data_IF_701098526204
#
_entry.id   IF_701098526204
#
_cell.length_a   1.000
_cell.length_b   1.000
_cell.length_c   1.000
_cell.angle_alpha   90.00
_cell.angle_beta   90.00
_cell.angle_gamma   90.00
#
_symmetry.space_group_name_H-M   'P 1'
#
loop_
_entity.id
_entity.type
_entity.pdbx_description
1 polymer ?
#
# COMPACT_ATOMS: atom_id res chain seq x y z
N UNK A 1 -44.59 -25.60 -36.77
CA UNK A 1 -44.19 -24.64 -36.24
C UNK A 1 -42.69 -25.21 -34.85
N UNK A 2 -41.56 -25.22 -34.91
CA UNK A 2 -41.32 -25.75 -33.62
C UNK A 2 -40.45 -24.47 -32.76
N UNK A 3 -41.41 -24.43 -31.99
CA UNK A 3 -40.62 -22.78 -31.01
C UNK A 3 -39.52 -23.44 -30.48
N UNK A 4 -37.92 -22.74 -30.63
CA UNK A 4 -36.81 -22.87 -30.26
C UNK A 4 -37.12 -21.29 -29.00
N UNK A 5 -37.65 -21.95 -27.77
CA UNK A 5 -37.53 -21.83 -26.81
C UNK A 5 -36.39 -22.60 -25.52
N UNK A 6 -34.68 -21.53 -25.85
CA UNK A 6 -34.17 -22.54 -25.08
C UNK A 6 -32.80 -21.85 -24.88
N UNK A 7 -32.34 -21.20 -25.74
CA UNK A 7 -30.69 -20.94 -26.10
C UNK A 7 -30.68 -19.35 -25.43
N UNK A 8 -32.04 -18.87 -25.09
CA UNK A 8 -32.14 -16.92 -24.54
C UNK A 8 -31.55 -17.03 -22.86
N UNK A 9 -31.65 -17.67 -21.74
CA UNK A 9 -30.37 -17.30 -20.36
C UNK A 9 -29.10 -17.98 -20.59
N UNK A 10 -28.42 -18.55 -21.17
CA UNK A 10 -27.36 -18.92 -21.13
C UNK A 10 -26.55 -17.70 -21.51
N UNK A 11 -27.08 -17.15 -22.51
CA UNK A 11 -25.85 -15.71 -23.06
C UNK A 11 -25.83 -14.75 -21.99
N UNK A 12 -26.59 -14.76 -21.33
CA UNK A 12 -26.94 -13.63 -20.30
C UNK A 12 -25.88 -14.05 -19.53
N UNK A 13 -25.70 -15.16 -18.89
CA UNK A 13 -24.75 -14.88 -17.77
C UNK A 13 -23.58 -15.03 -17.80
N UNK A 14 -23.34 -15.26 -19.08
CA UNK A 14 -21.56 -14.85 -19.81
C UNK A 14 -21.76 -13.19 -19.56
N UNK A 15 -22.55 -12.60 -19.71
CA UNK A 15 -22.46 -11.30 -19.29
C UNK A 15 -21.80 -10.59 -18.48
N UNK A 16 -22.26 -11.11 -17.39
CA UNK A 16 -21.92 -10.67 -15.95
C UNK A 16 -20.99 -10.85 -15.07
N UNK A 17 -20.12 -12.28 -15.91
CA UNK A 17 -18.67 -12.56 -15.11
C UNK A 17 -17.74 -10.93 -15.93
N UNK A 18 -17.92 -9.77 -14.81
CA UNK A 18 -16.85 -8.88 -15.42
C UNK A 18 -15.73 -9.60 -14.86
N UNK A 19 -14.93 -8.84 -15.99
CA UNK A 19 -13.65 -9.30 -15.96
C UNK A 19 -12.85 -7.92 -14.85
N UNK A 20 -12.20 -9.09 -13.81
CA UNK A 20 -11.96 -8.72 -12.58
C UNK A 20 -10.26 -8.89 -12.91
N UNK A 21 -9.72 -7.83 -13.19
CA UNK A 21 -8.11 -7.60 -13.20
C UNK A 21 -7.51 -8.10 -12.35
N UNK A 22 -8.29 -8.42 -11.30
CA UNK A 22 -7.38 -9.38 -10.12
C UNK A 22 -7.76 -10.42 -9.73
N UNK A 23 -7.00 -11.03 -8.42
CA UNK A 23 -7.28 -12.40 -7.60
C UNK A 23 -7.25 -11.92 -6.40
N UNK A 24 -8.06 -12.94 -5.64
CA UNK A 24 -8.01 -13.15 -3.93
C UNK A 24 -7.10 -14.26 -3.94
N UNK A 25 -6.69 -14.17 -3.22
CA UNK A 25 -5.48 -15.10 -2.26
C UNK A 25 -6.56 -15.73 -1.48
N UNK A 26 -6.06 -16.93 -0.58
CA UNK A 26 -6.45 -17.79 0.55
C UNK A 26 -6.45 -16.79 1.65
N UNK A 27 -6.19 -15.65 1.63
CA UNK A 27 -6.15 -15.21 3.11
C UNK A 27 -7.29 -13.93 2.30
N UNK A 28 -7.69 -14.04 1.89
CA UNK A 28 -8.87 -13.13 1.34
C UNK A 28 -8.32 -11.32 0.77
N UNK A 29 -6.83 -11.54 0.42
CA UNK A 29 -6.33 -10.29 -0.15
C UNK A 29 -6.55 -10.11 -1.79
N UNK A 30 -6.88 -8.87 -2.13
CA UNK A 30 -6.23 -8.71 -3.01
C UNK A 30 -4.75 -8.65 -4.34
N UNK A 31 -4.64 -9.44 -5.18
CA UNK A 31 -4.03 -10.04 -5.51
C UNK A 31 -3.73 -9.33 -7.21
N UNK A 32 -2.41 -9.04 -7.87
CA UNK A 32 -2.55 -8.88 -9.30
C UNK A 32 -2.66 -9.85 -9.83
N UNK A 33 -3.30 -9.95 -11.02
CA UNK A 33 -3.36 -11.20 -11.97
C UNK A 33 -1.99 -11.99 -12.36
N UNK A 34 -2.21 -13.16 -12.19
CA UNK A 34 -0.69 -13.81 -13.40
C UNK A 34 0.24 -13.10 -14.10
N UNK A 35 1.14 -13.51 -14.05
CA UNK A 35 2.00 -12.28 -14.90
C UNK A 35 1.61 -10.38 -15.39
N UNK A 36 0.88 -10.01 -14.03
CA UNK A 36 1.10 -8.54 -13.76
C UNK A 36 2.55 -8.09 -13.37
N UNK A 37 3.10 -7.07 -14.48
CA UNK A 37 4.55 -6.35 -13.42
C UNK A 37 4.17 -5.19 -13.33
N UNK A 38 3.85 -5.06 -11.65
CA UNK A 38 4.78 -3.67 -10.92
C UNK A 38 5.51 -2.87 -12.00
N UNK A 39 4.94 -1.41 -12.76
CA UNK A 39 6.21 -0.23 -13.20
C UNK A 39 7.38 -0.35 -12.30
N UNK A 40 6.96 0.01 -10.83
CA UNK A 40 8.00 0.16 -9.82
C UNK A 40 8.80 -0.81 -9.25
N UNK A 41 8.27 -2.19 -10.00
CA UNK A 41 9.78 -3.30 -10.01
C UNK A 41 10.85 -3.33 -10.59
N UNK A 42 11.08 -2.47 -11.39
CA UNK A 42 12.51 -1.96 -12.32
C UNK A 42 13.25 -0.98 -11.49
N UNK A 43 12.31 0.29 -10.77
CA UNK A 43 12.89 0.92 -10.40
C UNK A 43 12.87 1.06 -8.35
N UNK A 44 12.36 -0.56 -8.29
CA UNK A 44 12.19 -0.50 -6.32
C UNK A 44 13.42 -0.31 -5.94
N UNK A 45 13.35 0.45 -5.11
CA UNK A 45 14.09 0.57 -3.85
C UNK A 45 15.19 -0.61 -3.16
N UNK A 46 16.27 -1.34 -3.34
CA UNK A 46 16.51 -2.06 -2.66
C UNK A 46 17.86 -1.44 -1.32
N UNK A 47 17.12 -2.04 0.00
CA UNK A 47 17.31 -1.12 0.98
C UNK A 47 18.73 -1.72 0.87
N UNK A 48 19.66 -0.76 1.34
CA UNK A 48 21.11 -1.08 2.49
C UNK A 48 21.02 -0.72 3.36
N UNK A 49 22.60 -0.76 4.33
CA UNK A 49 22.59 -0.70 5.37
C UNK A 49 22.34 0.56 6.20
N UNK A 50 22.07 1.95 5.44
CA UNK A 50 22.50 3.18 5.49
C UNK A 50 21.25 3.46 5.24
N UNK A 51 20.19 2.91 4.81
CA UNK A 51 18.90 3.67 4.25
C UNK A 51 17.71 4.24 5.60
N UNK A 52 16.99 4.90 5.06
CA UNK A 52 16.30 5.59 6.48
C UNK A 52 14.79 4.81 6.46
N UNK A 53 14.79 3.73 6.06
CA UNK A 53 13.89 2.63 6.05
C UNK A 53 13.97 1.38 6.96
N UNK A 54 13.54 1.37 8.42
CA UNK A 54 13.98 0.41 8.92
C UNK A 54 12.97 -1.15 8.84
N UNK A 55 13.19 -2.06 7.69
CA UNK A 55 12.83 -3.48 7.99
C UNK A 55 13.00 -4.14 9.24
N UNK A 56 12.92 -3.78 10.10
CA UNK A 56 13.22 -4.88 11.53
C UNK A 56 12.18 -4.12 12.39
N UNK A 57 11.01 -2.74 11.58
CA UNK A 57 9.66 -2.63 12.12
C UNK A 57 8.84 -2.20 11.19
N UNK A 58 7.55 -2.54 12.03
CA UNK A 58 6.40 -1.49 11.39
C UNK A 58 6.28 -0.19 11.43
N UNK A 59 5.81 0.15 10.24
CA UNK A 59 4.92 1.28 10.37
C UNK A 59 3.56 1.64 10.47
N UNK A 60 3.39 1.81 11.81
CA UNK A 60 2.07 2.06 11.96
C UNK A 60 1.07 3.44 11.85
N UNK A 61 -0.32 3.11 11.40
CA UNK A 61 -1.01 3.85 11.36
C UNK A 61 -2.14 3.78 12.25
N UNK A 62 -2.11 5.16 13.60
CA UNK A 62 -3.28 4.95 14.07
C UNK A 62 -4.08 6.43 14.13
N UNK A 63 -5.35 6.35 13.69
CA UNK A 63 -6.04 7.54 13.77
C UNK A 63 -5.71 8.55 12.95
N UNK A 64 -4.91 8.63 11.97
CA UNK A 64 -4.38 9.46 11.50
C UNK A 64 -4.82 10.22 10.38
N UNK A 65 -5.40 11.26 11.17
CA UNK A 65 -5.86 12.59 10.32
C UNK A 65 -4.65 13.82 11.00
N UNK A 66 -4.00 14.35 9.75
CA UNK A 66 -2.92 15.13 10.26
C UNK A 66 -3.48 16.18 11.22
N UNK A 67 -4.49 16.68 10.64
CA UNK A 67 -5.08 17.86 11.51
C UNK A 67 -6.20 17.82 12.17
N UNK A 68 -6.86 16.51 12.43
CA UNK A 68 -7.96 16.30 12.91
C UNK A 68 -7.79 15.18 13.75
N UNK A 69 -7.89 14.74 15.21
CA UNK A 69 -7.66 13.67 16.04
C UNK A 69 -9.28 12.73 16.61
N UNK A 70 -10.12 12.87 16.01
CA UNK A 70 -11.45 12.76 16.29
C UNK A 70 -11.96 11.53 15.66
N UNK A 71 -12.60 10.32 16.07
CA UNK A 71 -13.35 9.51 15.73
C UNK A 71 -14.17 9.56 14.12
N UNK A 72 -14.51 10.49 14.06
CA UNK A 72 -15.72 10.94 13.02
C UNK A 72 -14.80 11.39 11.49
N UNK A 73 -13.26 11.62 11.77
CA UNK A 73 -12.66 11.59 10.59
C UNK A 73 -11.51 10.41 10.48
N UNK A 74 -11.72 9.73 11.52
CA UNK A 74 -10.80 8.09 11.60
C UNK A 74 -9.98 7.58 10.45
N UNK A 75 -8.86 7.56 9.59
CA UNK A 75 -8.89 6.91 9.05
C UNK A 75 -8.55 5.16 9.48
N UNK A 76 -8.93 4.50 8.79
CA UNK A 76 -8.52 3.15 9.13
C UNK A 76 -7.23 2.33 9.78
N UNK A 77 -7.26 2.18 10.82
CA UNK A 77 -6.14 1.81 11.79
C UNK A 77 -5.24 0.88 10.59
N UNK A 78 -3.75 0.97 10.13
CA UNK A 78 -3.47 0.03 9.31
C UNK A 78 -1.69 0.05 9.87
N UNK A 79 -0.80 -0.99 9.27
CA UNK A 79 0.16 -1.20 9.38
C UNK A 79 1.21 -1.17 7.78
N UNK A 80 2.15 -0.27 7.54
CA UNK A 80 2.99 -0.82 6.35
C UNK A 80 4.44 -1.69 6.88
N UNK A 81 4.57 -2.84 6.65
CA UNK A 81 6.19 -3.14 6.55
C UNK A 81 6.84 -3.49 5.33
N UNK A 82 8.18 -2.48 5.45
CA UNK A 82 9.07 -2.91 3.96
C UNK A 82 9.88 -3.81 4.25
N UNK A 83 10.44 -4.28 2.91
CA UNK A 83 11.49 -5.17 3.00
C UNK A 83 12.83 -4.71 2.11
N UNK A 84 13.79 -5.62 2.40
CA UNK A 84 15.24 -4.82 1.92
C UNK A 84 15.36 -4.86 0.19
N UNK A 85 14.21 -6.09 -0.83
CA UNK A 85 14.28 -5.98 -1.58
C UNK A 85 13.52 -4.95 -2.84
N UNK A 86 12.72 -4.07 -1.88
CA UNK A 86 12.02 -2.53 -2.58
C UNK A 86 10.05 -3.14 -2.46
N UNK A 87 9.89 -4.73 -1.83
CA UNK A 87 8.87 -4.85 -1.68
C UNK A 87 8.37 -4.33 -0.42
N UNK A 88 6.77 -3.97 0.19
CA UNK A 88 6.00 -3.48 1.22
C UNK A 88 5.04 -4.34 1.51
N UNK A 89 4.20 -4.26 2.07
CA UNK A 89 2.81 -5.10 2.56
C UNK A 89 2.34 -4.31 2.98
N UNK A 90 0.68 -3.97 3.32
CA UNK A 90 0.12 -3.05 3.97
C UNK A 90 -1.42 -3.86 4.65
N UNK A 91 -1.31 -3.61 6.01
CA UNK A 91 -2.63 -4.45 6.52
C UNK A 91 -3.35 -3.76 7.46
N UNK A 92 -4.79 -3.70 7.12
CA UNK A 92 -5.34 -2.98 8.04
C UNK A 92 -5.70 -3.74 9.03
N UNK A 93 -5.95 -2.99 10.37
CA UNK A 93 -6.27 -3.58 11.86
C UNK A 93 -7.59 -2.62 12.19
N UNK A 94 -7.93 -3.83 13.67
CA UNK A 94 -9.02 -3.49 14.18
C UNK A 94 -8.27 -2.61 15.56
N UNK A 95 -7.67 -2.74 16.16
CA UNK A 95 -7.19 -2.10 16.91
C UNK A 95 -5.16 -2.47 16.98
N UNK A 96 -4.23 -1.78 17.57
CA UNK A 96 -2.90 -2.39 17.97
C UNK A 96 -2.31 -3.35 18.71
N UNK A 97 -3.39 -3.92 19.64
CA UNK A 97 -3.56 -5.27 20.13
C UNK A 97 -3.71 -6.58 19.35
N UNK A 98 -4.15 -6.22 18.17
CA UNK A 98 -4.68 -7.51 17.26
C UNK A 98 -3.20 -7.61 16.35
N UNK A 99 -2.03 -6.98 16.59
CA UNK A 99 -0.86 -7.19 15.56
C UNK A 99 -0.15 -8.07 16.28
N UNK A 100 -0.23 -9.52 15.08
CA UNK A 100 0.46 -10.52 15.98
C UNK A 100 1.79 -10.89 14.94
N UNK A 101 2.45 -10.95 15.41
CA UNK A 101 3.96 -11.22 14.56
C UNK A 101 4.34 -12.21 13.54
N UNK A 102 3.18 -13.09 14.24
CA UNK A 102 3.07 -14.46 12.39
C UNK A 102 2.52 -13.08 11.30
N UNK A 103 1.25 -12.75 11.41
CA UNK A 103 0.92 -11.64 10.36
C UNK A 103 1.68 -11.23 9.67
N UNK A 104 2.67 -10.19 11.16
CA UNK A 104 3.80 -9.52 10.36
C UNK A 104 4.70 -10.00 9.07
N UNK A 105 5.21 -10.73 9.53
CA UNK A 105 5.76 -12.56 8.91
C UNK A 105 5.28 -12.75 7.31
N UNK A 106 4.20 -13.10 7.57
CA UNK A 106 3.30 -13.47 6.89
C UNK A 106 3.09 -12.71 5.03
N UNK A 107 3.68 -12.95 4.09
CA UNK A 107 3.53 -12.22 2.87
C UNK A 107 2.03 -12.67 2.37
N UNK A 108 1.21 -13.66 2.28
CA UNK A 108 -0.04 -13.30 1.99
C UNK A 108 -1.25 -12.87 2.73
N UNK A 109 -1.01 -12.06 3.71
CA UNK A 109 -1.32 -11.03 4.60
C UNK A 109 -1.42 -9.68 3.41
N UNK A 110 -2.41 -9.52 3.87
CA UNK A 110 -2.00 -7.82 3.01
C UNK A 110 -2.17 -7.21 2.10
N UNK A 111 -2.48 -6.15 1.46
CA UNK A 111 -1.86 -5.64 0.38
C UNK A 111 -0.53 -5.56 0.11
N UNK A 112 0.08 -5.98 -1.52
CA UNK A 112 1.25 -6.13 -1.59
C UNK A 112 1.70 -5.01 -2.44
N UNK A 113 2.73 -4.33 -2.65
CA UNK A 113 3.66 -3.46 -3.31
C UNK A 113 5.16 -3.88 -3.43
N UNK A 114 5.51 -2.68 -4.54
CA UNK A 114 7.09 -1.75 -4.38
C UNK A 114 7.07 -0.34 -4.08
N UNK A 115 8.17 0.06 -3.62
CA UNK A 115 8.52 1.09 -3.14
C UNK A 115 10.16 1.63 -3.81
N UNK A 116 10.14 3.02 -4.11
CA UNK A 116 11.15 3.75 -4.51
C UNK A 116 11.67 4.78 -3.21
N UNK A 117 12.66 5.21 -2.56
CA UNK A 117 13.17 5.77 -2.04
C UNK A 117 13.88 6.51 -2.56
N UNK A 118 14.01 8.00 -2.74
CA UNK A 118 14.81 8.82 -3.00
C UNK A 118 15.35 9.92 -2.29
N UNK A 119 16.23 10.33 -1.12
CA UNK A 119 16.69 10.94 -0.21
C UNK A 119 15.16 10.60 1.08
N UNK A 120 14.40 11.69 1.47
CA UNK A 120 14.09 11.21 2.59
C UNK A 120 12.43 11.38 1.66
N UNK A 121 12.43 11.19 0.40
CA UNK A 121 11.32 11.07 -0.31
C UNK A 121 11.04 9.66 -0.81
N UNK A 122 9.56 9.06 -0.64
CA UNK A 122 9.30 7.98 -0.80
C UNK A 122 8.13 7.96 -1.74
N UNK A 123 8.25 6.75 -2.60
CA UNK A 123 7.04 6.65 -3.84
C UNK A 123 6.54 4.66 -3.82
N UNK A 124 5.23 4.58 -2.73
CA UNK A 124 4.78 3.28 -2.52
C UNK A 124 3.88 3.12 -3.97
N UNK A 125 3.35 1.86 -4.28
CA UNK A 125 3.05 1.74 -5.68
C UNK A 125 2.40 0.15 -5.13
N UNK A 126 0.78 0.15 -5.22
CA UNK A 126 0.48 -1.34 -4.81
C UNK A 126 -0.76 -1.21 -5.82
N UNK A 127 -1.34 -2.54 -5.63
CA UNK A 127 -2.66 -2.98 -7.05
C UNK A 127 -3.65 -2.97 -6.17
N UNK A 128 -4.85 -2.55 -6.12
CA UNK A 128 -6.55 -2.54 -5.54
C UNK A 128 -7.46 -2.84 -6.07
N UNK A 129 -8.44 -3.10 -5.98
CA UNK A 129 -9.70 -4.05 -6.49
C UNK A 129 -10.61 -2.48 -7.34
N UNK A 130 -9.82 -0.90 -7.03
CA UNK A 130 -9.80 0.03 -7.62
C UNK A 130 -10.58 0.39 -9.54
N UNK A 131 -11.41 0.62 -9.89
CA UNK A 131 -11.59 -0.07 -11.48
C UNK A 131 -11.59 -1.19 -11.78
N UNK A 132 -12.01 -2.59 -10.93
CA UNK A 132 -12.30 -3.61 -11.46
C UNK A 132 -10.63 -4.83 -11.61
N UNK A 133 -9.50 -3.40 -10.72
CA UNK A 133 -8.31 -3.81 -11.00
C UNK A 133 -7.28 -2.88 -11.43
N UNK A 134 -6.46 -1.84 -9.79
CA UNK A 134 -5.54 -0.53 -10.61
C UNK A 134 -4.24 -0.72 -9.84
N UNK A 135 -3.52 -0.06 -10.46
CA UNK A 135 -2.23 0.27 -9.59
C UNK A 135 -2.56 1.47 -9.31
N UNK A 136 -2.38 1.62 -7.58
CA UNK A 136 -2.38 2.74 -6.97
C UNK A 136 -1.13 2.98 -6.73
N UNK A 137 -1.05 4.88 -6.54
CA UNK A 137 0.18 5.19 -5.77
C UNK A 137 -0.08 6.30 -4.82
N UNK A 138 0.54 5.80 -3.52
CA UNK A 138 1.14 6.79 -2.92
C UNK A 138 2.27 7.74 -2.60
N UNK A 139 2.53 8.63 -2.41
CA UNK A 139 3.81 9.25 -1.94
C UNK A 139 4.05 10.02 -0.54
N UNK A 140 5.05 10.44 -0.45
CA UNK A 140 5.11 10.75 0.77
C UNK A 140 6.88 10.91 1.31
N UNK A 141 7.52 11.40 2.88
CA UNK A 141 8.21 11.12 3.05
C UNK A 141 8.35 10.62 4.49
N UNK A 142 10.02 10.69 4.24
CA UNK A 142 10.52 9.65 5.62
C UNK A 142 10.73 11.04 6.60
N UNK A 143 10.40 11.29 7.89
CA UNK A 143 10.49 12.56 8.71
C UNK A 143 11.77 12.28 9.46
N UNK A 144 12.37 13.55 10.01
CA UNK A 144 13.62 13.44 10.97
C UNK A 144 13.69 12.02 11.68
N UNK A 145 12.37 11.82 12.76
CA UNK A 145 12.24 11.02 13.65
C UNK A 145 12.52 9.33 12.86
N UNK A 146 11.88 9.02 11.95
CA UNK A 146 11.81 8.21 11.25
C UNK A 146 10.64 7.77 10.68
N UNK A 147 9.78 8.83 11.06
CA UNK A 147 8.16 8.51 11.07
C UNK A 147 8.17 8.07 9.10
N UNK A 148 6.79 7.90 9.08
CA UNK A 148 6.04 7.92 7.25
C UNK A 148 5.48 8.71 7.45
N UNK A 149 5.50 9.81 6.75
CA UNK A 149 4.06 10.66 6.10
C UNK A 149 3.88 10.68 4.63
N UNK A 150 2.85 10.11 4.43
CA UNK A 150 2.12 9.72 3.00
C UNK A 150 0.69 10.73 2.77
N UNK A 151 0.52 10.88 1.49
CA UNK A 151 -0.34 11.79 0.55
C UNK A 151 -0.84 10.80 0.06
N UNK A 152 -2.26 10.48 -0.24
CA UNK A 152 -3.06 9.94 -1.47
C UNK A 152 -3.14 10.97 -2.78
N UNK A 153 -2.03 10.98 -3.12
CA UNK A 153 -2.32 11.61 -4.85
C UNK A 153 -1.41 10.31 -5.73
N UNK A 154 -1.80 10.72 -6.85
CA UNK A 154 -0.72 9.71 -7.60
C UNK A 154 -0.37 10.70 -8.55
N UNK A 155 0.65 11.50 -8.45
CA UNK A 155 1.67 12.54 -9.30
C UNK A 155 1.97 11.38 -10.42
N UNK A 156 1.41 11.48 -11.73
CA UNK A 156 2.18 10.85 -12.76
C UNK A 156 4.04 11.98 -12.84
N UNK A 157 4.30 12.28 -11.83
CA UNK A 157 5.64 12.59 -12.29
C UNK A 157 7.02 12.36 -11.58
N UNK A 158 8.07 12.24 -12.12
CA UNK A 158 9.50 11.96 -11.58
C UNK A 158 9.69 12.86 -10.41
N UNK A 159 10.53 11.82 -9.56
CA UNK A 159 11.08 12.79 -8.50
C UNK A 159 11.82 14.06 -8.81
N UNK A 160 12.13 15.14 -8.06
CA UNK A 160 12.32 16.50 -8.23
C UNK A 160 12.11 17.28 -8.72
N UNK A 161 10.66 17.02 -9.77
CA UNK A 161 10.33 18.26 -10.47
C UNK A 161 8.87 17.90 -9.84
N UNK A 162 8.44 18.43 -8.52
CA UNK A 162 7.34 18.86 -8.13
C UNK A 162 7.16 18.01 -6.76
N UNK A 163 8.27 16.92 -6.63
CA UNK A 163 8.27 15.80 -5.71
C UNK A 163 9.46 15.88 -5.06
N UNK A 164 9.60 17.11 -4.40
CA UNK A 164 11.34 16.95 -3.27
C UNK A 164 10.90 17.02 -1.50
N UNK A 165 11.40 17.26 -1.06
CA UNK A 165 10.82 16.56 0.46
C UNK A 165 10.61 18.54 0.81
N UNK A 166 11.09 19.20 0.37
CA UNK A 166 10.60 20.57 1.06
C UNK A 166 9.62 20.82 -0.24
N UNK A 167 8.83 19.92 -1.39
CA UNK A 167 7.91 20.51 -1.80
C UNK A 167 6.53 19.31 -1.16
N UNK A 168 6.63 18.17 -0.69
CA UNK A 168 5.77 17.51 0.15
C UNK A 168 5.67 18.67 1.37
N UNK A 169 6.54 18.70 2.38
CA UNK A 169 6.42 19.72 3.44
C UNK A 169 5.38 21.07 3.07
N UNK A 170 5.49 21.79 2.00
CA UNK A 170 5.19 22.77 1.43
C UNK A 170 3.35 22.58 1.51
N UNK A 171 3.30 21.03 1.12
CA UNK A 171 1.77 20.88 0.59
C UNK A 171 1.54 20.58 1.51
N UNK A 172 1.86 19.91 2.84
CA UNK A 172 1.60 19.39 4.35
C UNK A 172 0.96 20.43 5.18
N UNK A 173 1.74 22.16 4.71
CA UNK A 173 1.69 23.00 5.72
C UNK A 173 0.41 24.29 5.34
N UNK A 174 0.26 23.61 3.76
CA UNK A 174 -0.97 24.31 2.50
C UNK A 174 -2.29 24.00 3.61
N UNK A 175 -2.10 22.68 4.03
CA UNK A 175 -3.69 22.51 4.42
C UNK A 175 -4.59 21.30 3.69
N UNK A 176 -4.19 21.34 2.17
CA UNK A 176 -5.12 20.76 1.06
C UNK A 176 -5.20 19.51 0.98
N UNK A 177 -4.26 18.74 1.54
CA UNK A 177 -4.74 17.21 1.65
C UNK A 177 -3.98 16.94 3.38
N UNK A 178 -4.68 16.02 3.38
CA UNK A 178 -5.33 15.56 4.79
C UNK A 178 -4.19 13.58 4.81
N UNK A 179 -2.24 14.25 5.06
CA UNK A 179 -1.40 13.14 5.10
C UNK A 179 -1.74 12.27 6.20
N UNK A 180 -1.44 11.16 6.10
CA UNK A 180 -1.35 9.91 6.98
C UNK A 180 -0.08 9.35 7.68
N UNK A 181 0.18 9.52 8.90
CA UNK A 181 1.12 9.39 9.66
C UNK A 181 1.30 7.92 10.13
N UNK A 182 2.36 7.49 9.83
CA UNK A 182 3.01 6.04 10.24
C UNK A 182 4.14 6.39 10.97
N UNK A 183 3.93 5.60 12.72
CA UNK A 183 4.93 6.11 13.00
C UNK A 183 5.92 4.59 12.97
N UNK A 184 7.14 5.01 13.49
CA UNK A 184 7.70 3.76 13.54
C UNK A 184 7.56 2.75 14.89
N UNK A 185 7.79 1.67 14.80
CA UNK A 185 7.11 0.78 15.97
C UNK A 185 7.92 -0.60 15.67
N UNK A 186 8.95 -0.85 16.48
CA UNK A 186 9.42 -1.97 16.87
C UNK A 186 8.92 -2.68 17.67
N UNK A 187 8.05 -4.21 16.75
CA UNK A 187 7.54 -5.26 17.29
C UNK A 187 8.51 -5.56 18.57
N UNK A 188 8.05 -6.12 19.74
CA UNK A 188 8.90 -7.51 20.81
C UNK A 188 9.00 -8.80 19.40
N UNK A 189 10.33 -8.86 19.30
CA UNK A 189 10.84 -10.48 18.42
C UNK A 189 11.11 -10.14 17.49
N UNK A 190 10.72 -8.58 16.85
CA UNK A 190 10.70 -8.22 15.49
C UNK A 190 12.29 -8.49 14.78
N UNK A 191 12.39 -9.18 13.84
CA UNK A 191 13.92 -8.97 13.27
C UNK A 191 13.61 -9.48 11.90
N UNK A 192 14.91 -8.80 11.04
CA UNK A 192 14.32 -9.13 9.67
C UNK A 192 14.22 -10.86 9.24
N UNK A 193 13.57 -10.75 8.36
CA UNK A 193 13.33 -12.05 7.47
C UNK A 193 13.33 -12.05 6.60
N UNK A 194 13.65 -12.97 5.48
CA UNK A 194 13.95 -12.39 3.94
C UNK A 194 12.79 -13.26 3.35
N UNK A 195 11.34 -12.15 3.24
CA UNK A 195 10.64 -13.02 3.07
C UNK A 195 10.63 -13.85 1.39
N UNK A 196 9.53 -15.23 1.28
CA UNK A 196 10.21 -16.07 0.13
C UNK A 196 8.45 -15.32 -0.33
N UNK A 197 8.39 -15.21 -1.63
CA UNK A 197 7.83 -14.46 -2.33
C UNK A 197 6.93 -14.99 -3.41
#
# INVERSE_FOLDING_TARGET
MKTAFGVLPVLLCFLISGCSHYTINSEGFIRPPSGYKFPYRKKAARLTSNELIDTSAIYLMRNSNYYRDSEEYKNPDSYIRFYADGRFKEIGIKNTDSIKLADVNNIHRGIVGYYHLNVRVIKLQYYSDLNGGSHQLKFGRVSENGDLVLLHENPRTYFGIGYSDEGIIRKIEKGFFNPEVHRKVKLKGMVYTSPDW
#
